data_IF_099873574479
#
_entry.id   IF_099873574479
#
_cell.length_a   1.000
_cell.length_b   1.000
_cell.length_c   1.000
_cell.angle_alpha   90.00
_cell.angle_beta   90.00
_cell.angle_gamma   90.00
#
_symmetry.space_group_name_H-M   'P 1'
#
loop_
_entity.id
_entity.type
_entity.pdbx_description
1 polymer ?
#
# COMPACT_ATOMS: atom_id res chain seq x y z
N UNK A 1 -26.13 38.21 22.08
CA UNK A 1 -24.94 37.74 21.45
C UNK A 1 -24.50 35.65 22.54
N UNK A 2 -25.00 35.31 20.67
CA UNK A 2 -25.04 33.46 20.83
C UNK A 2 -23.49 33.48 20.01
N UNK A 3 -23.13 32.50 20.57
CA UNK A 3 -22.31 31.63 19.83
C UNK A 3 -22.63 29.89 19.84
N UNK A 4 -23.66 29.12 19.06
CA UNK A 4 -23.08 28.17 18.77
C UNK A 4 -22.59 27.26 18.50
N UNK A 5 -21.64 26.27 18.71
CA UNK A 5 -20.62 25.19 18.68
C UNK A 5 -21.47 24.22 18.27
N UNK A 6 -22.02 23.87 16.83
CA UNK A 6 -22.67 22.88 16.45
C UNK A 6 -21.85 21.17 15.87
N UNK A 7 -22.47 20.24 16.16
CA UNK A 7 -21.94 19.30 15.14
C UNK A 7 -20.50 18.81 15.69
N UNK A 8 -20.36 17.46 15.67
CA UNK A 8 -21.12 16.26 14.93
C UNK A 8 -20.66 14.75 15.99
N UNK A 9 -21.31 13.74 15.95
CA UNK A 9 -21.35 12.23 16.27
C UNK A 9 -21.12 11.55 15.26
N UNK A 10 -20.05 10.48 15.31
CA UNK A 10 -19.51 10.12 14.22
C UNK A 10 -20.62 8.55 14.52
N UNK A 11 -20.85 7.41 13.65
CA UNK A 11 -20.99 6.35 12.74
C UNK A 11 -21.70 6.30 11.59
N UNK A 12 -21.45 5.75 10.55
CA UNK A 12 -20.77 4.43 10.42
C UNK A 12 -20.13 4.25 8.90
N UNK A 13 -19.25 3.37 8.92
CA UNK A 13 -18.55 2.97 7.89
C UNK A 13 -19.64 2.46 6.63
N UNK A 14 -19.34 2.92 5.16
CA UNK A 14 -20.40 2.64 4.51
C UNK A 14 -19.74 1.85 3.40
N UNK A 15 -19.41 0.40 3.32
CA UNK A 15 -19.40 -0.43 2.42
C UNK A 15 -20.24 -0.35 1.34
N UNK A 16 -19.31 0.46 -0.06
CA UNK A 16 -20.31 -0.11 -1.30
C UNK A 16 -21.07 1.21 -1.95
N UNK A 17 -20.17 1.60 -2.52
CA UNK A 17 -21.08 2.77 -3.31
C UNK A 17 -20.09 3.53 -4.54
N UNK A 18 -20.44 3.14 -5.97
CA UNK A 18 -19.97 3.96 -7.17
C UNK A 18 -20.01 5.79 -6.44
N UNK A 19 -19.10 6.24 -6.90
CA UNK A 19 -19.82 7.98 -7.49
C UNK A 19 -18.29 7.99 -9.11
N UNK A 20 -19.45 8.36 -9.97
CA UNK A 20 -19.29 8.02 -11.49
C UNK A 20 -18.98 9.68 -11.84
N UNK A 21 -18.08 10.58 -10.63
CA UNK A 21 -18.41 12.09 -11.67
C UNK A 21 -16.96 13.20 -11.41
N UNK A 22 -15.58 12.97 -10.59
CA UNK A 22 -14.59 13.96 -10.78
C UNK A 22 -14.21 14.61 -11.44
N UNK A 23 -14.53 15.83 -11.90
CA UNK A 23 -13.61 16.68 -13.06
C UNK A 23 -12.41 17.15 -12.23
N UNK A 24 -11.30 16.94 -12.74
CA UNK A 24 -10.16 17.30 -12.41
C UNK A 24 -9.83 18.70 -12.15
N UNK A 25 -9.49 19.61 -10.95
CA UNK A 25 -9.36 20.72 -11.11
C UNK A 25 -7.84 20.92 -11.64
N UNK A 26 -7.79 22.07 -12.00
CA UNK A 26 -6.33 22.38 -12.85
C UNK A 26 -5.55 22.99 -11.64
N UNK A 27 -4.27 22.16 -11.29
CA UNK A 27 -3.04 22.93 -11.27
C UNK A 27 -2.33 23.70 -12.23
N UNK A 28 -2.52 24.81 -12.30
CA UNK A 28 -1.55 25.35 -13.18
C UNK A 28 -0.28 25.45 -12.70
N UNK A 29 0.63 26.22 -13.93
CA UNK A 29 1.90 26.94 -14.46
C UNK A 29 1.05 28.02 -15.36
N UNK A 30 1.37 29.50 -15.18
CA UNK A 30 0.47 30.45 -15.56
C UNK A 30 1.44 30.98 -16.82
N UNK A 31 0.59 31.78 -17.71
CA UNK A 31 0.96 32.30 -19.40
C UNK A 31 1.09 32.21 -20.40
N UNK A 32 0.60 32.84 -21.27
CA UNK A 32 0.51 32.05 -22.63
C UNK A 32 1.06 32.67 -23.08
N UNK A 33 1.72 31.90 -24.75
CA UNK A 33 2.52 32.50 -25.64
C UNK A 33 1.15 32.49 -26.76
N UNK A 34 0.43 33.86 -26.95
CA UNK A 34 -0.15 33.61 -28.30
C UNK A 34 0.95 33.49 -29.62
N UNK A 35 0.47 32.43 -30.89
CA UNK A 35 1.63 32.15 -31.57
C UNK A 35 0.83 30.64 -32.17
N UNK A 36 0.04 31.12 -33.03
CA UNK A 36 -0.42 28.88 -33.94
C UNK A 36 0.76 28.41 -34.33
N UNK A 37 0.64 27.35 -33.73
CA UNK A 37 1.65 26.28 -34.11
C UNK A 37 0.85 25.08 -34.00
N UNK A 38 0.18 24.67 -35.11
CA UNK A 38 -0.46 23.14 -35.51
C UNK A 38 0.39 22.17 -36.14
N UNK A 39 0.98 22.14 -34.47
CA UNK A 39 1.94 20.23 -34.56
C UNK A 39 0.73 19.84 -33.50
N UNK A 40 -0.27 19.01 -34.08
CA UNK A 40 -0.90 17.70 -33.54
C UNK A 40 0.31 16.40 -33.60
N UNK A 41 1.14 16.88 -32.69
CA UNK A 41 2.44 15.42 -32.50
C UNK A 41 0.72 13.86 -32.45
N UNK A 42 1.09 13.65 -33.83
CA UNK A 42 0.30 12.40 -33.66
C UNK A 42 1.16 11.38 -32.71
N UNK A 43 0.72 11.07 -31.50
CA UNK A 43 1.49 10.21 -31.15
C UNK A 43 1.94 8.97 -31.53
N UNK A 44 2.97 8.82 -31.52
CA UNK A 44 3.60 7.53 -31.84
C UNK A 44 2.99 6.12 -31.48
N UNK A 45 3.19 5.26 -32.33
CA UNK A 45 2.91 3.76 -31.69
C UNK A 45 3.70 3.76 -30.41
N UNK A 46 5.10 4.13 -30.40
CA UNK A 46 5.79 3.86 -29.00
C UNK A 46 5.24 4.26 -27.51
N UNK A 47 4.33 6.28 -27.85
CA UNK A 47 3.85 6.72 -27.17
C UNK A 47 2.40 6.08 -26.72
N UNK A 48 1.93 5.68 -27.93
CA UNK A 48 0.32 5.11 -27.56
C UNK A 48 0.67 3.38 -26.45
N UNK A 49 1.89 2.67 -26.89
CA UNK A 49 1.97 1.83 -25.65
C UNK A 49 2.53 1.87 -24.85
N UNK A 50 3.16 3.22 -24.73
CA UNK A 50 3.71 3.76 -22.95
C UNK A 50 2.78 3.92 -22.34
N UNK A 51 1.59 4.55 -22.79
CA UNK A 51 0.24 5.36 -22.18
C UNK A 51 -0.98 3.68 -21.83
N UNK A 52 -0.44 2.89 -22.86
CA UNK A 52 -1.51 1.54 -22.05
C UNK A 52 -0.33 0.99 -20.93
N UNK A 53 0.64 0.75 -21.20
CA UNK A 53 1.56 0.34 -20.24
C UNK A 53 1.52 0.89 -18.79
N UNK A 54 1.28 2.11 -18.80
CA UNK A 54 1.08 2.88 -17.57
C UNK A 54 -0.43 2.79 -17.09
N UNK A 55 -1.87 2.72 -18.12
CA UNK A 55 -2.73 2.68 -17.41
C UNK A 55 -2.80 1.00 -16.79
N UNK A 56 -2.43 -0.05 -17.16
CA UNK A 56 -2.44 -1.65 -16.79
C UNK A 56 -1.49 -1.62 -15.85
N UNK A 57 -0.73 -0.97 -15.44
CA UNK A 57 0.38 -0.54 -14.72
C UNK A 57 -0.77 0.12 -13.09
N UNK A 58 -1.25 1.29 -13.23
CA UNK A 58 -2.06 1.25 -12.21
C UNK A 58 -2.47 0.82 -11.68
N UNK A 59 -3.68 -0.07 -12.67
CA UNK A 59 -4.16 -1.38 -12.72
C UNK A 59 -3.87 -2.73 -11.73
N UNK A 60 -2.75 -3.25 -12.19
CA UNK A 60 -2.45 -3.95 -11.37
C UNK A 60 -1.03 -3.60 -10.30
N UNK A 61 -1.38 -2.14 -10.22
CA UNK A 61 -0.20 -1.89 -8.81
C UNK A 61 -0.60 -2.89 -7.57
N UNK A 62 0.80 -2.85 -7.32
CA UNK A 62 0.62 -4.39 -5.80
C UNK A 62 0.66 -3.41 -4.64
N UNK A 63 -0.57 -4.06 -3.21
CA UNK A 63 -0.42 -3.41 -2.09
C UNK A 63 0.94 -3.87 -2.01
N UNK A 64 1.56 -2.39 -1.31
CA UNK A 64 2.75 -2.68 -0.42
C UNK A 64 3.22 -2.81 0.74
N UNK A 65 3.95 -3.75 1.57
CA UNK A 65 3.77 -4.16 2.89
C UNK A 65 4.75 -3.37 3.41
N UNK A 66 4.11 -2.54 4.86
CA UNK A 66 5.25 -1.49 4.96
C UNK A 66 5.78 -2.28 6.69
N UNK A 67 7.26 -2.15 6.89
CA UNK A 67 7.56 -2.72 7.65
C UNK A 67 8.12 -1.41 9.10
N UNK A 68 7.72 -1.59 10.20
CA UNK A 68 7.90 -0.51 11.06
C UNK A 68 9.10 -1.12 12.00
N UNK A 69 10.34 -0.46 11.69
CA UNK A 69 11.20 -1.13 12.35
C UNK A 69 11.53 -0.70 13.69
N UNK A 70 11.80 -1.41 14.79
CA UNK A 70 12.11 -1.34 16.02
C UNK A 70 13.49 -0.13 16.27
N UNK A 71 13.50 1.03 16.75
CA UNK A 71 14.40 1.76 17.37
C UNK A 71 15.93 0.94 18.07
N UNK A 72 16.97 1.36 18.18
CA UNK A 72 17.96 0.31 18.95
C UNK A 72 17.35 0.98 20.29
N UNK A 73 17.31 2.01 20.61
CA UNK A 73 16.74 2.17 22.13
C UNK A 73 15.36 1.34 22.80
N UNK A 74 14.21 1.15 21.83
CA UNK A 74 13.15 0.08 22.32
C UNK A 74 14.09 -1.42 22.00
N UNK A 75 14.71 -1.72 21.42
CA UNK A 75 15.63 -2.81 21.65
C UNK A 75 16.46 -2.83 22.54
N UNK A 76 16.96 -2.31 23.16
CA UNK A 76 18.32 -1.99 24.35
C UNK A 76 17.49 -1.84 25.60
N UNK A 77 15.89 -0.95 25.59
CA UNK A 77 15.41 -1.22 26.99
C UNK A 77 14.43 -2.76 26.89
N UNK A 78 13.98 -3.12 25.72
CA UNK A 78 13.41 -4.40 25.89
C UNK A 78 14.44 -5.55 26.32
N UNK A 79 15.72 -5.42 25.99
CA UNK A 79 17.10 -6.26 26.69
C UNK A 79 17.26 -5.72 27.95
N UNK A 80 17.45 -4.81 28.42
CA UNK A 80 17.83 -4.42 29.65
C UNK A 80 16.92 -4.71 30.75
N UNK A 81 15.61 -4.66 30.12
CA UNK A 81 14.22 -5.44 31.02
C UNK A 81 14.65 -6.99 31.16
N UNK A 82 14.92 -7.91 31.15
CA UNK A 82 15.80 -8.68 31.40
C UNK A 82 17.13 -9.63 31.62
N UNK A 83 17.93 -8.72 31.16
CA UNK A 83 19.23 -8.89 31.11
C UNK A 83 19.64 -8.43 32.55
N UNK A 84 19.63 -6.98 33.38
CA UNK A 84 19.75 -6.48 33.85
C UNK A 84 19.42 -6.75 35.31
N UNK A 85 18.27 -7.55 35.99
CA UNK A 85 17.80 -8.26 37.29
C UNK A 85 19.26 -9.74 37.42
N UNK A 86 19.34 -10.36 36.58
CA UNK A 86 20.16 -11.44 36.66
C UNK A 86 21.62 -11.03 37.55
N UNK A 87 22.15 -9.81 36.72
CA UNK A 87 23.46 -9.42 36.87
C UNK A 87 23.50 -8.64 38.58
N UNK A 88 22.46 -8.03 38.31
CA UNK A 88 21.72 -7.28 39.81
C UNK A 88 21.56 -8.62 41.07
N UNK A 89 21.15 -9.44 40.91
CA UNK A 89 20.78 -10.47 41.79
C UNK A 89 22.40 -10.97 42.07
N UNK A 90 23.43 -11.59 41.11
CA UNK A 90 24.52 -11.71 41.06
C UNK A 90 25.39 -10.57 42.34
N UNK A 91 25.82 -9.61 41.78
CA UNK A 91 26.20 -8.23 42.66
C UNK A 91 25.95 -8.66 44.31
N UNK A 92 24.37 -8.46 44.24
CA UNK A 92 23.93 -8.59 45.56
C UNK A 92 24.41 -9.16 46.04
N UNK A 93 24.71 -11.01 45.65
CA UNK A 93 25.19 -11.97 46.46
C UNK A 93 26.20 -11.89 46.40
N UNK A 94 27.42 -11.70 45.69
CA UNK A 94 29.02 -11.28 45.59
C UNK A 94 28.37 -10.00 47.14
N UNK A 95 28.16 -9.27 47.43
CA UNK A 95 28.36 -8.48 48.12
C UNK A 95 27.32 -8.81 49.64
N UNK A 96 26.94 -9.30 49.59
CA UNK A 96 26.51 -10.44 50.50
C UNK A 96 27.60 -11.54 51.50
N UNK A 97 28.22 -12.26 50.15
CA UNK A 97 29.09 -13.07 50.88
C UNK A 97 30.27 -12.70 51.94
N UNK A 98 30.77 -11.22 51.28
CA UNK A 98 31.64 -10.51 51.05
C UNK A 98 31.67 -10.11 52.85
N UNK A 99 30.30 -9.58 53.00
CA UNK A 99 29.76 -9.06 54.43
C UNK A 99 29.92 -10.20 55.39
N UNK A 100 29.44 -11.25 54.58
CA UNK A 100 29.21 -12.57 55.57
C UNK A 100 30.57 -12.79 55.89
N UNK A 101 31.61 -12.86 55.23
CA UNK A 101 33.40 -13.54 55.32
C UNK A 101 33.66 -12.25 56.25
N UNK A 102 33.40 -10.91 56.20
CA UNK A 102 33.84 -9.86 57.25
C UNK A 102 33.28 -10.47 58.36
N UNK A 103 31.91 -10.73 58.68
CA UNK A 103 31.53 -10.65 59.69
C UNK A 103 31.96 -12.04 60.35
N UNK A 104 32.24 -12.93 59.86
CA UNK A 104 33.10 -14.50 60.29
C UNK A 104 34.89 -13.81 60.77
N UNK A 105 34.79 -13.05 60.27
CA UNK A 105 36.68 -12.62 60.56
C UNK A 105 36.54 -11.85 61.57
N UNK A 106 35.44 -10.96 61.51
CA UNK A 106 35.90 -10.35 62.76
C UNK A 106 34.90 -10.93 64.34
N UNK A 107 34.24 -12.08 64.26
CA UNK A 107 34.04 -13.11 65.05
C UNK A 107 35.11 -13.73 65.95
N UNK A 108 35.62 -14.49 64.71
CA UNK A 108 37.32 -15.33 65.05
C UNK A 108 37.91 -14.49 65.56
N UNK A 109 38.27 -12.73 65.13
CA UNK A 109 39.12 -12.04 65.78
C UNK A 109 39.04 -11.51 67.15
N UNK A 110 37.68 -11.34 67.51
CA UNK A 110 37.31 -11.02 68.81
C UNK A 110 37.56 -12.30 69.45
N UNK A 111 37.24 -13.42 69.07
CA UNK A 111 37.24 -14.86 70.25
C UNK A 111 38.97 -15.14 70.27
N UNK A 112 39.69 -14.50 69.27
CA UNK A 112 41.29 -14.54 69.77
C UNK A 112 41.95 -13.31 70.33
N UNK A 113 41.20 -12.56 70.94
CA UNK A 113 41.92 -11.32 71.31
C UNK A 113 42.78 -10.30 70.12
N UNK A 114 42.20 -10.54 68.71
CA UNK A 114 43.13 -9.92 68.03
C UNK A 114 42.04 -8.64 66.79
N UNK A 115 41.19 -8.16 67.53
CA UNK A 115 40.16 -7.70 67.07
C UNK A 115 40.07 -6.19 66.67
N UNK A 116 41.46 -5.60 67.38
CA UNK A 116 42.20 -4.27 67.04
C UNK A 116 43.24 -4.71 66.06
N UNK A 117 43.88 -5.69 65.48
CA UNK A 117 45.38 -6.10 64.69
C UNK A 117 44.78 -5.36 63.10
N UNK A 118 46.01 -5.08 62.93
CA UNK A 118 46.56 -4.44 61.61
C UNK A 118 45.82 -5.31 60.69
N UNK A 119 46.70 -7.19 60.88
CA UNK A 119 46.55 -8.09 60.25
C UNK A 119 44.79 -8.29 59.70
N UNK A 120 43.86 -8.34 60.66
CA UNK A 120 42.76 -8.31 60.28
C UNK A 120 42.15 -7.10 59.31
N UNK A 121 42.20 -6.06 59.65
CA UNK A 121 41.97 -4.88 58.65
C UNK A 121 42.50 -4.89 57.59
N UNK A 122 43.97 -5.58 57.58
CA UNK A 122 44.64 -5.77 55.84
C UNK A 122 43.69 -6.95 55.22
N UNK A 123 43.49 -8.15 56.04
CA UNK A 123 42.11 -9.04 55.63
C UNK A 123 41.18 -8.77 54.50
N UNK A 124 40.42 -8.09 55.75
CA UNK A 124 39.01 -7.05 55.14
C UNK A 124 39.58 -6.33 53.89
N UNK A 125 40.33 -5.55 53.99
CA UNK A 125 40.62 -4.56 52.67
C UNK A 125 40.45 -5.29 51.62
N UNK A 126 42.13 -6.51 52.02
CA UNK A 126 42.32 -7.23 50.47
C UNK A 126 40.62 -7.82 50.09
N UNK A 127 39.34 -8.65 50.96
CA UNK A 127 38.64 -8.83 50.56
C UNK A 127 37.62 -7.87 49.55
N UNK A 128 36.95 -6.82 50.38
CA UNK A 128 36.89 -5.70 50.11
C UNK A 128 37.51 -4.87 48.03
N UNK A 129 38.53 -5.27 48.21
CA UNK A 129 39.41 -5.01 46.77
C UNK A 129 38.72 -6.27 45.75
N UNK A 130 39.06 -7.33 46.27
CA UNK A 130 38.23 -8.88 45.97
C UNK A 130 36.55 -8.05 45.08
N UNK A 131 36.08 -8.45 46.43
CA UNK A 131 34.86 -7.42 45.64
C UNK A 131 34.81 -7.35 44.26
N UNK A 132 35.26 -5.63 44.79
CA UNK A 132 35.53 -4.56 44.05
C UNK A 132 35.72 -4.96 42.67
N UNK A 133 36.77 -5.78 42.43
CA UNK A 133 36.97 -6.48 40.76
C UNK A 133 36.15 -7.42 40.16
N UNK A 134 35.56 -8.60 40.83
CA UNK A 134 34.34 -9.15 40.66
C UNK A 134 33.21 -8.69 40.61
N UNK A 135 32.93 -7.23 40.85
CA UNK A 135 31.52 -6.65 40.38
C UNK A 135 31.78 -5.71 39.84
N UNK A 136 33.10 -5.02 39.25
CA UNK A 136 33.51 -4.77 38.19
C UNK A 136 33.81 -5.53 36.97
N UNK A 137 33.64 -6.87 36.90
CA UNK A 137 33.80 -7.88 36.33
C UNK A 137 32.39 -8.09 35.29
N UNK A 138 31.26 -8.12 36.64
CA UNK A 138 30.22 -8.56 36.36
C UNK A 138 29.52 -7.50 35.35
N UNK A 139 29.94 -5.86 35.80
CA UNK A 139 29.16 -4.82 35.74
C UNK A 139 29.80 -4.95 33.74
N UNK A 140 31.20 -5.09 33.53
CA UNK A 140 31.83 -5.79 32.09
C UNK A 140 31.15 -6.28 31.59
N UNK A 141 31.04 -7.38 32.07
CA UNK A 141 29.82 -8.99 31.22
C UNK A 141 29.17 -8.15 30.74
N UNK A 142 28.08 -7.66 31.76
CA UNK A 142 26.90 -7.05 31.54
C UNK A 142 27.06 -5.98 29.98
N UNK A 143 27.93 -5.10 29.97
CA UNK A 143 28.09 -4.59 29.28
C UNK A 143 28.08 -4.65 27.66
N UNK A 144 29.31 -5.79 27.92
CA UNK A 144 29.35 -6.48 26.24
C UNK A 144 28.06 -7.38 25.98
N UNK A 145 27.97 -8.46 27.28
CA UNK A 145 26.55 -9.05 26.35
C UNK A 145 25.58 -8.42 26.28
N UNK A 146 24.92 -7.01 26.86
CA UNK A 146 23.57 -5.89 26.32
C UNK A 146 24.02 -5.33 24.73
N UNK A 147 25.99 -5.25 24.88
CA UNK A 147 25.83 -4.76 23.37
C UNK A 147 25.61 -5.80 22.38
N UNK A 148 26.44 -7.08 22.54
CA UNK A 148 25.89 -8.15 21.57
C UNK A 148 24.36 -7.92 21.57
N UNK A 149 23.79 -8.48 22.13
CA UNK A 149 22.38 -8.49 21.68
C UNK A 149 21.84 -7.58 21.33
N UNK A 150 22.01 -5.86 21.31
CA UNK A 150 21.31 -4.80 20.96
C UNK A 150 21.80 -4.69 19.27
N UNK A 151 23.32 -5.00 19.27
CA UNK A 151 23.67 -5.35 17.79
C UNK A 151 22.87 -6.52 16.91
N UNK A 152 23.00 -7.23 17.52
CA UNK A 152 21.86 -8.25 16.29
C UNK A 152 20.49 -8.30 16.27
N UNK A 153 19.92 -7.64 17.25
CA UNK A 153 18.49 -7.28 17.31
C UNK A 153 18.37 -6.12 16.00
N UNK A 154 19.18 -4.81 16.19
CA UNK A 154 19.18 -4.11 15.29
C UNK A 154 19.38 -4.91 14.03
N UNK A 155 20.59 -5.18 13.70
CA UNK A 155 20.71 -6.46 12.22
C UNK A 155 19.38 -7.12 11.79
N UNK A 156 18.93 -7.89 12.75
CA UNK A 156 17.30 -8.64 12.11
C UNK A 156 16.89 -7.57 11.70
N UNK A 157 16.16 -6.43 12.89
CA UNK A 157 15.34 -5.77 12.07
C UNK A 157 15.93 -4.76 11.03
N UNK A 158 17.13 -4.45 10.31
CA UNK A 158 17.72 -3.62 9.43
C UNK A 158 17.10 -4.94 8.38
N UNK A 159 17.54 -6.43 8.58
CA UNK A 159 17.26 -7.60 7.76
C UNK A 159 15.98 -7.47 7.17
N UNK A 160 14.53 -7.43 8.48
CA UNK A 160 13.49 -7.55 7.87
C UNK A 160 12.75 -6.53 7.18
N UNK A 161 13.04 -5.20 7.29
CA UNK A 161 13.26 -3.74 6.93
C UNK A 161 13.52 -4.24 5.37
N UNK A 162 14.53 -4.78 5.43
CA UNK A 162 15.27 -4.85 3.57
C UNK A 162 14.52 -6.29 3.24
N UNK A 163 14.32 -7.29 3.99
CA UNK A 163 13.20 -8.21 3.01
C UNK A 163 12.04 -7.67 2.71
N UNK A 164 11.00 -6.66 3.70
CA UNK A 164 10.21 -6.36 3.48
C UNK A 164 10.02 -5.51 2.02
N UNK A 165 10.95 -4.57 1.63
CA UNK A 165 11.77 -3.57 0.81
C UNK A 165 11.90 -4.59 -0.32
N UNK A 166 12.64 -5.32 -0.40
CA UNK A 166 12.85 -6.39 -1.36
C UNK A 166 11.61 -7.17 -2.04
N UNK A 167 10.97 -7.53 -1.14
CA UNK A 167 9.23 -8.25 -1.62
C UNK A 167 8.37 -6.92 -2.17
N UNK A 168 8.30 -5.97 -2.01
CA UNK A 168 7.53 -4.89 -2.50
C UNK A 168 8.19 -4.43 -4.07
N UNK A 169 9.42 -4.59 -3.81
CA UNK A 169 10.13 -4.41 -5.36
C UNK A 169 9.85 -5.79 -6.20
N UNK A 170 10.09 -6.90 -5.56
CA UNK A 170 9.33 -7.97 -6.51
C UNK A 170 7.85 -7.78 -7.40
N UNK A 171 7.28 -7.24 -6.31
CA UNK A 171 5.62 -7.50 -6.68
C UNK A 171 5.30 -6.16 -7.42
N UNK A 172 6.06 -5.27 -7.48
CA UNK A 172 6.13 -3.49 -8.42
C UNK A 172 6.59 -4.47 -9.74
N UNK A 173 8.18 -5.13 -9.91
CA UNK A 173 8.71 -5.96 -11.09
C UNK A 173 7.28 -6.67 -11.93
N UNK A 174 6.66 -7.55 -11.08
CA UNK A 174 5.93 -8.74 -11.51
C UNK A 174 4.89 -7.92 -12.09
N UNK A 175 3.88 -6.95 -11.49
CA UNK A 175 2.95 -5.90 -11.81
C UNK A 175 3.40 -5.17 -12.93
N UNK A 176 4.79 -4.78 -13.28
CA UNK A 176 4.84 -4.62 -13.91
C UNK A 176 5.00 -5.44 -15.41
N UNK A 177 5.56 -6.69 -15.37
CA UNK A 177 5.50 -7.54 -16.41
C UNK A 177 3.83 -8.42 -16.47
N UNK A 178 2.89 -7.88 -16.31
CA UNK A 178 1.45 -8.44 -16.14
C UNK A 178 0.93 -6.90 -16.64
N UNK A 179 1.18 -6.08 -16.41
CA UNK A 179 0.86 -4.59 -17.45
C UNK A 179 1.36 -4.47 -18.63
N UNK A 180 2.53 -4.60 -19.04
CA UNK A 180 3.36 -4.69 -20.09
C UNK A 180 3.01 -5.69 -21.17
N UNK A 181 2.41 -7.31 -20.44
CA UNK A 181 1.93 -8.05 -21.55
C UNK A 181 0.72 -8.00 -21.94
N UNK A 182 -0.36 -7.49 -21.03
CA UNK A 182 -1.83 -7.46 -20.97
C UNK A 182 -1.86 -6.26 -22.28
N UNK A 183 -0.43 -4.88 -22.03
CA UNK A 183 -0.29 -4.14 -22.93
C UNK A 183 -0.29 -4.21 -24.22
N UNK A 184 0.85 -4.69 -23.99
CA UNK A 184 0.89 -5.62 -25.84
C UNK A 184 -0.43 -6.29 -26.68
N UNK A 185 -1.25 -6.44 -25.68
CA UNK A 185 -2.40 -7.46 -26.27
C UNK A 185 -3.48 -6.13 -26.52
N UNK A 186 -3.72 -5.21 -25.94
CA UNK A 186 -4.47 -4.08 -26.37
C UNK A 186 -3.40 -3.40 -27.16
N UNK A 187 -2.61 -3.18 -27.63
CA UNK A 187 -1.64 -2.43 -28.70
C UNK A 187 -1.73 -3.35 -30.04
N UNK A 188 -1.88 -4.41 -29.54
CA UNK A 188 -1.83 -4.92 -30.94
C UNK A 188 -3.95 -5.31 -31.69
N UNK A 189 -4.51 -5.35 -30.97
CA UNK A 189 -5.84 -4.54 -30.81
C UNK A 189 -6.15 -3.24 -31.80
N UNK A 190 -5.42 -2.18 -31.32
CA UNK A 190 -5.04 -1.16 -31.38
C UNK A 190 -4.46 -0.85 -32.91
N UNK A 191 -3.60 -1.78 -33.38
CA UNK A 191 -2.98 -2.43 -34.56
C UNK A 191 -4.07 -2.50 -35.62
N UNK A 192 -4.59 -3.40 -35.39
CA UNK A 192 -5.66 -4.00 -35.86
C UNK A 192 -7.01 -3.37 -36.85
N UNK A 193 -7.47 -2.43 -35.70
CA UNK A 193 -8.17 -1.36 -35.47
C UNK A 193 -7.50 0.13 -36.35
N UNK A 194 -6.29 0.54 -36.41
CA UNK A 194 -5.48 1.57 -37.03
C UNK A 194 -4.94 1.36 -38.15
N UNK A 195 -4.80 -0.17 -38.63
CA UNK A 195 -4.00 -0.61 -40.14
C UNK A 195 -5.15 -0.67 -41.03
N UNK A 196 -6.94 -1.21 -40.47
CA UNK A 196 -7.83 -1.15 -41.45
C UNK A 196 -8.55 0.20 -41.85
N UNK A 197 -8.15 0.53 -43.13
CA UNK A 197 -8.67 1.35 -43.97
C UNK A 197 -9.43 2.22 -43.73
N UNK A 198 -9.14 3.62 -44.03
CA UNK A 198 -9.57 5.41 -44.57
C UNK A 198 -10.99 4.37 -44.95
N UNK A 199 -11.77 4.76 -44.49
CA UNK A 199 -13.34 4.68 -44.82
C UNK A 199 -14.31 5.78 -44.19
N UNK A 200 -14.11 6.99 -44.27
CA UNK A 200 -14.75 8.21 -43.86
C UNK A 200 -16.15 7.96 -44.88
N UNK A 201 -16.76 6.83 -44.15
CA UNK A 201 -18.37 7.40 -44.99
C UNK A 201 -19.23 6.91 -43.56
N UNK A 202 -20.34 7.64 -43.07
CA UNK A 202 -20.71 7.73 -42.04
C UNK A 202 -21.30 6.02 -41.59
N UNK A 203 -20.65 5.65 -40.87
CA UNK A 203 -21.03 4.58 -40.38
C UNK A 203 -22.02 4.05 -39.16
N UNK A 204 -23.10 4.28 -39.59
CA UNK A 204 -24.16 4.01 -38.75
C UNK A 204 -24.00 2.72 -37.72
N UNK A 205 -24.07 2.59 -36.79
CA UNK A 205 -23.94 1.66 -35.39
C UNK A 205 -24.47 0.84 -35.80
N UNK A 206 -24.01 -0.42 -35.62
CA UNK A 206 -24.55 -2.03 -35.69
C UNK A 206 -24.74 -2.60 -34.47
N UNK A 207 -25.42 -3.17 -34.68
CA UNK A 207 -25.74 -3.78 -33.15
C UNK A 207 -26.15 -5.13 -33.44
N UNK A 208 -26.55 -6.09 -32.74
CA UNK A 208 -27.03 -7.34 -32.54
C UNK A 208 -28.23 -7.65 -32.92
N UNK A 209 -28.97 -8.19 -33.28
CA UNK A 209 -30.61 -8.77 -33.85
C UNK A 209 -31.26 -8.48 -32.30
N UNK A 210 -31.08 -9.26 -31.60
CA UNK A 210 -31.60 -9.37 -30.22
C UNK A 210 -31.34 -7.72 -29.16
N UNK A 211 -30.76 -6.81 -29.23
CA UNK A 211 -30.46 -5.88 -28.87
C UNK A 211 -31.14 -5.19 -29.66
N UNK A 212 -31.56 -5.10 -30.78
CA UNK A 212 -32.88 -4.29 -31.98
C UNK A 212 -33.91 -5.07 -31.43
N UNK A 213 -33.98 -6.21 -30.81
CA UNK A 213 -35.37 -6.93 -30.51
C UNK A 213 -35.83 -6.31 -29.09
N UNK A 214 -35.15 -6.37 -28.27
CA UNK A 214 -34.98 -5.74 -26.72
C UNK A 214 -35.20 -4.10 -26.95
N UNK A 215 -34.45 -3.63 -27.79
CA UNK A 215 -34.94 -2.23 -27.83
C UNK A 215 -36.66 -1.53 -28.05
N UNK A 216 -37.23 -2.40 -29.41
CA UNK A 216 -38.32 -2.05 -29.61
C UNK A 216 -39.34 -2.70 -29.06
N UNK A 217 -39.17 -3.68 -27.83
CA UNK A 217 -40.19 -4.32 -26.96
C UNK A 217 -40.23 -3.36 -26.18
N UNK A 218 -39.19 -2.44 -25.51
CA UNK A 218 -39.29 -1.40 -24.39
C UNK A 218 -40.09 -0.05 -24.81
N UNK A 219 -40.27 -0.06 -26.58
CA UNK A 219 -40.91 1.31 -26.84
C UNK A 219 -42.53 0.84 -26.56
N UNK A 220 -43.04 2.48 -26.62
CA UNK A 220 -44.84 2.10 -26.84
C UNK A 220 -44.77 1.96 -28.06
N UNK A 221 -46.24 2.57 -28.74
CA UNK A 221 -46.34 1.97 -30.06
C UNK A 221 -46.26 2.92 -30.69
N UNK A 222 -46.71 4.71 -29.83
CA UNK A 222 -46.09 6.11 -30.53
C UNK A 222 -44.34 6.58 -30.66
N UNK A 223 -43.83 5.46 -28.87
CA UNK A 223 -42.79 5.81 -29.55
C UNK A 223 -41.71 5.30 -31.15
N UNK A 224 -42.50 4.03 -30.83
CA UNK A 224 -41.99 3.17 -32.54
C UNK A 224 -42.50 3.82 -33.56
N UNK A 225 -43.93 5.21 -33.68
CA UNK A 225 -43.63 5.63 -34.24
C UNK A 225 -42.90 6.37 -34.56
N UNK A 226 -42.19 7.06 -34.12
CA UNK A 226 -41.05 7.90 -33.95
C UNK A 226 -40.04 8.10 -34.51
N UNK A 227 -39.68 5.90 -34.18
CA UNK A 227 -38.62 5.49 -35.43
C UNK A 227 -38.84 5.32 -36.43
N UNK A 228 -40.09 4.60 -36.96
CA UNK A 228 -40.68 4.05 -37.85
C UNK A 228 -40.89 5.37 -39.29
N UNK A 229 -41.21 6.35 -38.28
CA UNK A 229 -42.12 7.43 -39.53
C UNK A 229 -41.61 8.43 -39.08
N UNK A 230 -41.08 9.18 -38.09
CA UNK A 230 -40.72 10.84 -37.83
C UNK A 230 -39.27 11.09 -38.66
N UNK A 231 -40.12 12.41 -39.30
CA UNK A 231 -38.60 13.19 -39.94
C UNK A 231 -37.85 13.92 -39.30
N UNK A 232 -38.51 13.20 -38.24
CA UNK A 232 -37.06 14.10 -36.58
C UNK A 232 -35.75 13.34 -36.93
N UNK A 233 -34.37 14.63 -36.80
CA UNK A 233 -33.04 13.90 -36.87
C UNK A 233 -32.55 12.16 -36.36
N UNK A 234 -33.45 12.44 -34.75
CA UNK A 234 -33.35 10.89 -33.56
C UNK A 234 -34.04 9.91 -34.79
N UNK A 235 -35.41 10.08 -35.10
CA UNK A 235 -36.06 8.91 -35.85
C UNK A 235 -35.37 8.14 -36.78
N UNK A 236 -35.01 9.18 -38.17
CA UNK A 236 -33.85 8.48 -38.77
C UNK A 236 -32.72 7.95 -38.80
N UNK A 237 -31.71 8.46 -37.31
CA UNK A 237 -30.78 7.62 -37.38
C UNK A 237 -30.93 6.44 -36.39
N UNK A 238 -32.00 6.15 -35.85
CA UNK A 238 -32.66 5.01 -35.23
C UNK A 238 -32.87 3.99 -36.53
N UNK A 239 -33.82 4.65 -36.99
CA UNK A 239 -34.29 3.17 -38.74
C UNK A 239 -32.64 3.03 -39.14
N UNK A 240 -31.69 3.94 -39.72
CA UNK A 240 -30.85 3.69 -40.63
C UNK A 240 -30.06 2.59 -39.18
N UNK A 241 -29.76 3.04 -38.05
CA UNK A 241 -29.00 2.04 -37.00
C UNK A 241 -29.82 0.21 -37.35
N UNK A 242 -30.88 0.63 -37.31
CA UNK A 242 -31.66 -0.72 -36.77
C UNK A 242 -32.10 -1.68 -38.40
N UNK A 243 -31.61 -0.60 -39.46
CA UNK A 243 -31.71 -1.16 -40.64
C UNK A 243 -30.14 -1.50 -41.16
N UNK A 244 -28.73 -1.30 -40.58
CA UNK A 244 -27.89 -1.52 -40.80
C UNK A 244 -27.59 -2.65 -40.14
N UNK A 245 -28.04 -3.23 -38.73
CA UNK A 245 -27.94 -4.08 -38.11
C UNK A 245 -28.71 -5.24 -39.00
N UNK A 246 -29.98 -5.61 -38.95
CA UNK A 246 -30.44 -6.65 -39.42
C UNK A 246 -31.12 -6.62 -40.64
N UNK A 247 -30.48 -5.94 -41.53
CA UNK A 247 -30.29 -5.65 -42.94
C UNK A 247 -32.22 -4.88 -43.13
N UNK A 248 -32.56 -4.38 -44.23
CA UNK A 248 -34.15 -4.13 -45.13
C UNK A 248 -35.42 -5.30 -45.06
N UNK A 249 -34.70 -6.21 -45.01
CA UNK A 249 -35.76 -7.64 -44.97
C UNK A 249 -35.90 -7.62 -43.38
N UNK A 250 -35.00 -7.58 -42.35
CA UNK A 250 -35.17 -8.04 -41.09
C UNK A 250 -35.72 -6.28 -40.17
N UNK A 251 -35.51 -5.95 -40.72
CA UNK A 251 -36.37 -4.37 -40.38
C UNK A 251 -37.87 -4.71 -40.58
N UNK A 252 -38.43 -5.26 -41.45
CA UNK A 252 -39.75 -4.84 -41.52
C UNK A 252 -39.98 -6.31 -40.96
N UNK A 253 -39.55 -6.99 -41.08
CA UNK A 253 -39.74 -8.44 -39.80
C UNK A 253 -39.87 -7.75 -38.24
N UNK A 254 -38.80 -7.16 -38.15
CA UNK A 254 -38.99 -6.44 -36.61
C UNK A 254 -40.55 -5.24 -36.15
N UNK A 255 -40.61 -4.41 -37.68
CA UNK A 255 -41.78 -3.96 -37.66
C UNK A 255 -43.17 -4.62 -37.36
N UNK A 256 -43.11 -5.85 -37.96
CA UNK A 256 -44.65 -6.64 -38.06
C UNK A 256 -44.67 -7.39 -36.83
N UNK A 257 -43.63 -7.64 -35.90
CA UNK A 257 -43.54 -7.99 -34.62
C UNK A 257 -43.67 -7.00 -33.45
N UNK A 258 -43.51 -5.21 -34.20
CA UNK A 258 -43.73 -4.91 -32.93
C UNK A 258 -44.24 -3.58 -33.95
N UNK A 259 -45.50 -3.26 -33.81
CA UNK A 259 -46.42 -2.35 -34.73
C UNK A 259 -46.35 -0.79 -33.65
N UNK A 260 -46.68 0.25 -34.75
CA UNK A 260 -46.50 1.39 -34.28
C UNK A 260 -47.97 2.31 -33.90
N UNK A 261 -49.21 1.13 -34.26
CA UNK A 261 -50.22 1.46 -33.81
C UNK A 261 -50.90 0.15 -32.92
N UNK A 262 -51.34 0.14 -31.93
CA UNK A 262 -52.28 -0.83 -30.91
C UNK A 262 -52.39 -2.06 -32.02
#
# INVERSE_FOLDING_TARGET
>A
MGINISMMTRPPTTIGGKDLGLKRERIGFDRPPSGGSSNAHKSSDADVLSGMINDMYNRFQPQEITYDAKSEEEIRSAIVTWLRPSYDQAIANRQEQTRADKANLDADAIARGMGASTYVTDVKNRQQNAEARDVATLESNYGSTLADYVSKGVENETDRSLETQKFNAEQRQKAYEMAYSAALVLFQQYKKRSGGGSGRSGKVTTTSRENCDTFLSLLSGAERREVYEAPSGAGKQYRSEIIASVGSAGYYQLMGKYPSTP
#
